data_IF_301786933274
#
_entry.id   IF_301786933274
#
_cell.length_a   1.000
_cell.length_b   1.000
_cell.length_c   1.000
_cell.angle_alpha   90.00
_cell.angle_beta   90.00
_cell.angle_gamma   90.00
#
_symmetry.space_group_name_H-M   'P 1'
#
loop_
_entity.id
_entity.type
_entity.pdbx_description
1 polymer ?
#
# COMPACT_ATOMS: atom_id res chain seq x y z
N UNK A 1 -45.39 65.98 -8.28
CA UNK A 1 -45.00 64.71 -7.49
C UNK A 1 -45.17 64.11 -8.38
N UNK A 2 -44.07 63.22 -8.07
CA UNK A 2 -43.48 61.75 -9.67
C UNK A 2 -42.33 61.32 -8.98
N UNK A 3 -42.74 60.33 -7.93
CA UNK A 3 -42.23 59.14 -7.59
C UNK A 3 -41.57 58.25 -8.25
N UNK A 4 -40.07 58.45 -8.67
CA UNK A 4 -39.42 57.53 -9.12
C UNK A 4 -39.25 56.15 -8.03
N UNK A 5 -39.43 54.93 -8.18
CA UNK A 5 -39.67 53.60 -7.36
C UNK A 5 -38.18 53.22 -7.45
N UNK A 6 -37.19 52.91 -6.55
CA UNK A 6 -36.07 52.15 -6.72
C UNK A 6 -36.03 50.66 -7.57
N UNK A 7 -36.06 50.18 -8.56
CA UNK A 7 -35.64 48.62 -8.77
C UNK A 7 -34.58 47.95 -8.32
N UNK A 8 -34.95 47.33 -7.32
CA UNK A 8 -34.16 46.28 -6.38
C UNK A 8 -33.53 45.03 -7.61
N UNK A 9 -32.10 44.80 -8.30
CA UNK A 9 -31.83 44.29 -8.47
C UNK A 9 -31.45 43.01 -7.78
N UNK A 10 -31.96 41.83 -7.58
CA UNK A 10 -31.96 40.46 -6.85
C UNK A 10 -30.72 40.07 -7.76
N UNK A 11 -29.25 40.12 -7.30
CA UNK A 11 -28.41 39.26 -7.37
C UNK A 11 -29.16 37.50 -7.31
N UNK A 12 -28.94 36.84 -8.24
CA UNK A 12 -28.60 35.53 -7.90
C UNK A 12 -27.53 34.80 -7.34
N UNK A 13 -27.90 34.39 -5.59
CA UNK A 13 -26.92 33.67 -4.95
C UNK A 13 -26.76 32.06 -5.40
N UNK A 14 -25.26 32.49 -6.25
CA UNK A 14 -25.26 30.62 -6.65
C UNK A 14 -24.77 30.45 -5.45
N UNK A 15 -25.38 29.16 -4.80
CA UNK A 15 -25.25 28.36 -4.00
C UNK A 15 -24.16 27.72 -4.21
N UNK A 16 -23.01 27.73 -4.38
CA UNK A 16 -22.06 26.34 -4.61
C UNK A 16 -22.51 25.35 -3.71
N UNK A 17 -23.03 24.24 -4.55
CA UNK A 17 -22.71 23.07 -3.84
C UNK A 17 -21.09 22.80 -3.26
N UNK A 18 -21.34 22.38 -2.17
CA UNK A 18 -19.91 22.03 -1.68
C UNK A 18 -19.98 20.18 -2.47
N UNK A 19 -18.57 20.93 -3.46
CA UNK A 19 -18.18 19.74 -4.04
C UNK A 19 -17.37 18.87 -3.08
N UNK A 20 -18.06 17.31 -2.63
CA UNK A 20 -17.56 16.27 -1.51
C UNK A 20 -16.66 15.71 -2.56
N UNK A 21 -15.34 15.65 -1.98
CA UNK A 21 -14.32 14.97 -2.69
C UNK A 21 -14.75 13.70 -3.18
N UNK A 22 -14.16 12.88 -4.01
CA UNK A 22 -14.49 11.89 -4.61
C UNK A 22 -13.42 10.70 -4.51
N UNK A 23 -13.32 9.87 -3.89
CA UNK A 23 -12.73 8.39 -3.72
C UNK A 23 -12.96 7.66 -4.60
N UNK A 24 -11.64 7.80 -5.38
CA UNK A 24 -11.37 6.01 -6.47
C UNK A 24 -11.18 4.95 -5.74
N UNK A 25 -11.06 3.68 -5.49
CA UNK A 25 -10.20 2.37 -5.55
C UNK A 25 -9.90 1.99 -6.85
N UNK A 26 -8.37 1.93 -6.85
CA UNK A 26 -7.92 0.98 -8.20
C UNK A 26 -7.41 0.25 -7.58
N UNK A 27 -8.09 -1.45 -8.22
CA UNK A 27 -7.41 -2.50 -8.33
C UNK A 27 -6.42 -3.02 -9.30
N UNK A 28 -5.25 -3.73 -9.09
CA UNK A 28 -4.84 -4.08 -10.51
C UNK A 28 -4.93 -5.95 -10.41
N UNK A 29 -5.07 -6.30 -11.62
CA UNK A 29 -5.65 -7.40 -11.82
C UNK A 29 -4.44 -8.44 -12.76
N UNK A 30 -3.92 -9.14 -11.58
CA UNK A 30 -2.78 -9.90 -12.70
C UNK A 30 -2.74 -10.64 -13.68
N UNK A 31 -4.18 -11.23 -13.75
CA UNK A 31 -3.85 -12.49 -14.85
C UNK A 31 -4.83 -11.93 -15.61
N UNK A 32 -5.57 -10.71 -15.73
CA UNK A 32 -6.74 -10.09 -16.79
C UNK A 32 -5.98 -9.26 -17.38
N UNK A 33 -4.99 -8.61 -16.26
CA UNK A 33 -4.14 -7.73 -17.22
C UNK A 33 -4.55 -5.87 -17.36
N UNK A 34 -5.28 -5.78 -16.09
CA UNK A 34 -6.18 -4.57 -16.30
C UNK A 34 -6.00 -3.83 -14.61
N UNK A 35 -6.25 -2.92 -14.67
CA UNK A 35 -6.66 -1.71 -13.50
C UNK A 35 -8.15 -1.31 -13.33
N UNK A 36 -8.73 -1.89 -12.65
CA UNK A 36 -10.27 -1.91 -12.56
C UNK A 36 -10.23 -1.08 -11.38
N UNK A 37 -11.64 -0.07 -11.78
CA UNK A 37 -11.31 1.29 -10.70
C UNK A 37 -12.97 1.02 -10.21
N UNK A 38 -12.77 1.57 -8.95
CA UNK A 38 -14.42 1.95 -8.03
C UNK A 38 -14.67 3.00 -7.76
N UNK A 39 -15.32 4.00 -7.72
CA UNK A 39 -16.05 4.33 -6.74
C UNK A 39 -16.55 3.91 -5.29
N UNK A 40 -15.82 4.81 -4.02
CA UNK A 40 -16.15 4.43 -2.62
C UNK A 40 -17.25 5.32 -2.16
N UNK A 41 -18.49 5.33 -2.24
CA UNK A 41 -19.24 5.95 -1.01
C UNK A 41 -18.53 6.38 0.10
N UNK A 42 -18.45 7.72 0.76
CA UNK A 42 -17.97 8.13 2.10
C UNK A 42 -19.19 7.65 2.98
N UNK A 43 -20.35 7.84 2.73
CA UNK A 43 -21.69 7.53 3.49
C UNK A 43 -21.84 6.31 4.12
N UNK A 44 -21.64 5.05 2.94
CA UNK A 44 -22.14 3.96 3.52
C UNK A 44 -20.80 2.32 3.40
N UNK A 45 -19.53 2.94 2.98
CA UNK A 45 -18.62 2.58 2.81
C UNK A 45 -19.13 1.43 0.85
N UNK A 46 -19.83 1.58 0.38
CA UNK A 46 -20.34 1.26 -0.85
C UNK A 46 -19.39 0.94 -1.88
N UNK A 47 -19.16 0.26 -2.95
CA UNK A 47 -18.51 0.23 -4.06
C UNK A 47 -19.14 0.22 -5.08
N UNK A 48 -18.91 1.19 -6.15
CA UNK A 48 -19.49 0.94 -7.20
C UNK A 48 -18.41 1.11 -8.64
N UNK A 49 -18.52 -0.42 -9.22
CA UNK A 49 -17.64 -0.08 -10.40
C UNK A 49 -17.39 0.36 -11.24
N UNK A 50 -16.53 1.07 -12.03
CA UNK A 50 -16.55 1.81 -12.86
C UNK A 50 -16.00 1.56 -14.39
N UNK A 51 -15.59 0.88 -14.47
CA UNK A 51 -14.86 0.10 -15.37
C UNK A 51 -12.81 -0.45 -15.62
N UNK A 52 -12.95 -0.95 -16.36
CA UNK A 52 -11.10 -1.38 -16.60
C UNK A 52 -10.60 -1.10 -17.33
N UNK A 53 -9.05 -0.75 -16.97
CA UNK A 53 -8.29 0.32 -17.84
C UNK A 53 -7.24 -1.23 -18.36
N UNK A 54 -6.65 -1.05 -19.25
CA UNK A 54 -5.62 -1.95 -19.98
C UNK A 54 -4.07 -2.01 -19.38
N UNK A 55 -3.77 -2.35 -19.01
CA UNK A 55 -2.40 -2.55 -18.19
C UNK A 55 -1.29 -3.37 -18.73
N UNK A 56 -1.19 -4.45 -18.77
CA UNK A 56 -0.39 -5.38 -19.24
C UNK A 56 -0.60 -6.37 -18.43
N UNK A 57 0.13 -7.70 -19.21
CA UNK A 57 -0.30 -8.89 -18.03
C UNK A 57 1.03 -8.62 -16.65
N UNK A 58 0.35 -9.47 -15.67
CA UNK A 58 1.01 -9.20 -14.50
C UNK A 58 1.42 -7.84 -14.10
N UNK A 59 0.45 -7.32 -14.48
CA UNK A 59 0.32 -5.79 -13.60
C UNK A 59 -0.03 -6.07 -11.85
N UNK A 60 0.99 -5.48 -11.35
CA UNK A 60 1.10 -5.70 -9.87
C UNK A 60 1.08 -4.41 -8.69
N UNK A 61 2.07 -3.89 -8.29
CA UNK A 61 2.04 -2.91 -7.54
C UNK A 61 1.43 -1.56 -7.84
N UNK A 62 0.36 -0.95 -7.63
CA UNK A 62 0.43 0.26 -7.91
C UNK A 62 0.76 1.60 -6.88
N UNK A 63 1.40 2.70 -7.24
CA UNK A 63 1.34 3.82 -6.24
C UNK A 63 1.40 5.33 -6.94
N UNK A 64 0.16 5.53 -6.18
CA UNK A 64 -0.44 6.74 -6.60
C UNK A 64 0.71 8.50 -6.48
N UNK A 65 0.69 9.28 -7.35
CA UNK A 65 1.59 10.76 -6.71
C UNK A 65 0.87 11.16 -5.38
N UNK A 66 1.88 11.74 -4.54
CA UNK A 66 1.12 12.40 -3.54
C UNK A 66 -0.05 13.59 -3.63
N UNK A 67 -0.10 14.06 -4.89
CA UNK A 67 -1.09 15.05 -5.21
C UNK A 67 -1.90 14.16 -5.64
N UNK A 68 -2.59 12.95 -6.03
CA UNK A 68 -3.18 12.32 -6.35
C UNK A 68 -3.62 12.45 -8.01
N UNK A 69 -2.65 13.09 -8.76
CA UNK A 69 -2.99 13.18 -10.04
C UNK A 69 -2.03 12.26 -11.13
N UNK A 70 -1.62 11.44 -10.39
CA UNK A 70 -0.59 10.28 -11.45
C UNK A 70 -0.87 8.76 -10.48
N UNK A 71 -0.93 7.74 -11.43
CA UNK A 71 -1.00 6.02 -10.67
C UNK A 71 0.20 5.48 -11.41
N UNK A 72 0.97 5.19 -11.09
CA UNK A 72 1.65 4.04 -11.55
C UNK A 72 1.78 2.94 -11.03
N UNK A 73 2.13 2.07 -11.94
CA UNK A 73 1.79 0.35 -12.06
C UNK A 73 3.05 -0.58 -12.53
N UNK A 74 3.38 -1.50 -12.31
CA UNK A 74 4.67 -2.24 -12.50
C UNK A 74 4.25 -3.43 -13.34
N UNK A 75 4.59 -3.83 -14.56
CA UNK A 75 4.44 -5.31 -15.04
C UNK A 75 5.70 -6.00 -14.31
N UNK A 76 5.44 -6.66 -14.13
CA UNK A 76 6.47 -8.17 -13.68
C UNK A 76 7.04 -9.06 -14.24
N UNK A 77 6.31 -9.39 -15.87
CA UNK A 77 6.82 -9.87 -16.19
C UNK A 77 7.72 -9.52 -17.48
N UNK A 78 8.96 -10.26 -18.27
CA UNK A 78 9.35 -9.33 -19.47
C UNK A 78 8.75 -9.19 -20.42
N UNK A 79 9.21 -8.42 -21.33
CA UNK A 79 9.57 -7.07 -20.84
C UNK A 79 9.30 -6.52 -19.84
N UNK A 80 10.13 -6.06 -18.38
CA UNK A 80 9.33 -5.36 -17.38
C UNK A 80 9.51 -3.91 -17.85
N UNK A 81 8.43 -3.64 -16.73
CA UNK A 81 8.03 -1.86 -17.01
C UNK A 81 7.36 -1.07 -15.93
N UNK A 82 7.10 0.17 -16.21
CA UNK A 82 6.45 1.22 -14.94
C UNK A 82 5.58 1.29 -16.25
N UNK A 83 4.45 1.58 -16.12
CA UNK A 83 3.05 2.17 -16.60
C UNK A 83 2.88 3.63 -15.91
N UNK A 84 2.74 4.74 -16.32
CA UNK A 84 2.44 5.73 -15.63
C UNK A 84 0.93 6.31 -16.41
N UNK A 85 0.11 6.52 -15.52
CA UNK A 85 -1.21 6.94 -15.72
C UNK A 85 -1.32 8.38 -15.22
N UNK A 86 -2.04 9.69 -16.00
CA UNK A 86 -2.64 10.67 -15.44
C UNK A 86 -4.01 9.91 -14.86
N UNK A 87 -4.11 10.57 -13.75
CA UNK A 87 -5.87 10.37 -13.31
C UNK A 87 -6.94 11.43 -13.69
N UNK A 88 -7.41 11.09 -14.24
CA UNK A 88 -8.69 12.16 -15.05
C UNK A 88 -9.36 12.72 -13.76
N UNK A 89 -9.87 14.09 -14.14
CA UNK A 89 -10.98 14.87 -12.55
C UNK A 89 -12.23 15.23 -13.85
N UNK A 90 -13.39 15.13 -12.99
CA UNK A 90 -13.23 14.65 -11.55
C UNK A 90 -13.78 12.63 -12.12
N UNK A 91 -13.72 12.16 -12.79
CA UNK A 91 -13.78 10.82 -13.13
C UNK A 91 -12.66 9.72 -12.47
N UNK A 92 -11.86 10.25 -12.13
CA UNK A 92 -10.66 9.28 -11.95
C UNK A 92 -10.39 7.83 -13.19
N UNK A 93 -10.75 8.63 -14.45
CA UNK A 93 -10.27 7.76 -15.59
C UNK A 93 -8.80 7.93 -15.58
N UNK A 94 -8.03 6.57 -15.61
CA UNK A 94 -6.56 6.36 -16.07
C UNK A 94 -6.36 6.58 -17.31
N UNK A 95 -5.68 8.19 -17.77
CA UNK A 95 -4.92 8.14 -19.39
C UNK A 95 -3.46 7.55 -19.31
N UNK A 96 -3.29 6.58 -20.25
CA UNK A 96 -1.97 6.29 -19.88
C UNK A 96 -0.97 7.43 -20.67
N UNK A 97 -0.15 7.89 -20.04
CA UNK A 97 0.95 8.53 -20.34
C UNK A 97 2.25 7.93 -21.11
N UNK A 98 2.46 6.79 -20.30
CA UNK A 98 4.19 6.11 -20.69
C UNK A 98 3.97 4.90 -20.12
N UNK A 99 4.96 4.00 -20.68
CA UNK A 99 5.64 2.62 -20.70
C UNK A 99 6.77 2.66 -20.91
N UNK A 100 7.18 3.30 -19.75
CA UNK A 100 8.90 2.93 -19.27
C UNK A 100 9.88 1.17 -19.15
N UNK A 101 10.79 1.24 -19.68
CA UNK A 101 11.12 0.08 -19.15
C UNK A 101 12.05 0.03 -17.89
N UNK A 102 12.00 -1.11 -17.43
CA UNK A 102 13.14 -1.25 -16.13
C UNK A 102 14.14 -2.47 -16.11
N UNK A 103 15.06 -2.49 -15.13
CA UNK A 103 15.66 -3.68 -15.14
C UNK A 103 15.26 -4.59 -14.64
N UNK A 104 14.34 -5.02 -13.77
CA UNK A 104 13.91 -5.70 -13.21
C UNK A 104 12.30 -5.88 -12.44
N UNK A 105 11.79 -7.26 -11.84
CA UNK A 105 10.42 -6.72 -11.65
C UNK A 105 10.30 -6.43 -10.46
N UNK A 106 9.05 -5.71 -10.21
CA UNK A 106 9.07 -5.06 -8.62
C UNK A 106 8.20 -5.84 -7.95
N UNK A 107 8.24 -6.30 -6.83
CA UNK A 107 6.71 -6.58 -6.28
C UNK A 107 6.14 -5.29 -5.42
N UNK A 108 6.96 -4.16 -5.48
CA UNK A 108 6.62 -3.09 -4.57
C UNK A 108 6.97 -1.84 -5.09
N UNK A 109 6.16 -0.95 -5.30
CA UNK A 109 6.71 0.60 -6.20
C UNK A 109 6.29 1.49 -4.89
N UNK A 110 6.78 2.76 -4.43
CA UNK A 110 6.00 3.89 -4.18
C UNK A 110 6.52 5.22 -4.29
N UNK A 111 5.73 6.29 -4.50
CA UNK A 111 6.73 7.62 -4.67
C UNK A 111 7.37 7.99 -3.58
N UNK A 112 8.32 8.80 -3.54
CA UNK A 112 8.41 9.50 -2.71
C UNK A 112 7.63 11.13 -2.20
N UNK A 113 7.63 11.05 -1.41
CA UNK A 113 6.47 11.85 -0.14
C UNK A 113 6.44 13.68 -1.10
N UNK A 114 7.47 13.71 -2.05
CA UNK A 114 7.42 14.73 -2.79
C UNK A 114 7.07 14.92 -4.54
N UNK A 115 7.20 13.66 -4.46
CA UNK A 115 6.61 12.40 -5.91
C UNK A 115 7.50 13.00 -6.93
N UNK A 116 9.02 13.17 -6.96
CA UNK A 116 10.04 13.32 -7.26
C UNK A 116 10.42 12.01 -8.24
N UNK A 117 10.46 11.13 -6.82
CA UNK A 117 11.31 9.60 -7.14
C UNK A 117 9.90 8.69 -6.89
N UNK A 118 9.97 7.50 -7.87
CA UNK A 118 9.41 6.32 -7.96
C UNK A 118 10.55 5.40 -7.01
N UNK A 119 10.20 5.03 -6.10
CA UNK A 119 10.91 3.90 -5.11
C UNK A 119 10.48 2.19 -5.49
N UNK A 120 11.53 1.79 -5.83
CA UNK A 120 11.40 0.52 -6.16
C UNK A 120 12.18 -0.63 -5.03
N UNK A 121 11.63 -1.59 -4.95
CA UNK A 121 12.29 -2.86 -4.52
C UNK A 121 12.34 -4.32 -5.03
N UNK A 122 13.11 -4.94 -5.71
CA UNK A 122 13.09 -6.00 -6.45
C UNK A 122 13.56 -7.73 -5.20
N UNK A 123 12.31 -8.36 -5.63
CA UNK A 123 13.03 -9.12 -4.82
C UNK A 123 13.79 -10.61 -5.58
N UNK A 124 13.74 -10.64 -6.75
CA UNK A 124 14.32 -11.39 -7.80
C UNK A 124 15.79 -11.11 -8.08
N UNK A 125 16.13 -9.50 -7.89
CA UNK A 125 17.66 -8.90 -8.08
C UNK A 125 18.55 -8.58 -7.06
N UNK A 126 17.67 -8.37 -6.20
CA UNK A 126 18.39 -8.13 -4.28
C UNK A 126 18.48 -6.84 -4.68
N UNK A 127 18.11 -5.83 -5.23
CA UNK A 127 18.13 -4.48 -5.30
C UNK A 127 17.05 -3.72 -5.06
N UNK A 128 16.88 -2.39 -4.18
CA UNK A 128 16.53 -1.20 -3.87
C UNK A 128 16.73 0.22 -4.87
N UNK A 129 16.15 0.44 -6.02
CA UNK A 129 16.10 1.19 -6.58
C UNK A 129 15.20 2.45 -6.83
N UNK A 130 15.98 3.62 -7.03
CA UNK A 130 15.39 5.15 -7.64
C UNK A 130 15.31 5.45 -8.60
N UNK A 131 14.36 5.78 -9.47
CA UNK A 131 13.59 6.49 -10.80
C UNK A 131 13.48 7.86 -10.48
N UNK A 132 13.77 8.40 -11.46
CA UNK A 132 13.63 9.95 -11.37
C UNK A 132 11.91 10.11 -12.13
N UNK A 133 11.07 10.95 -11.57
CA UNK A 133 9.98 11.56 -12.18
C UNK A 133 9.54 12.76 -13.09
N UNK A 134 9.50 12.68 -14.02
CA UNK A 134 9.66 14.51 -15.11
C UNK A 134 8.97 15.21 -14.45
N UNK A 135 8.81 16.07 -15.19
CA UNK A 135 7.82 17.39 -14.42
C UNK A 135 6.34 17.22 -14.65
N UNK A 136 6.28 16.08 -15.67
CA UNK A 136 4.73 15.88 -16.45
C UNK A 136 3.99 14.61 -15.76
N UNK A 137 5.19 13.96 -14.25
CA UNK A 137 4.50 12.99 -13.76
C UNK A 137 4.79 11.69 -14.16
N UNK A 138 5.88 11.79 -15.49
CA UNK A 138 6.59 10.44 -16.02
C UNK A 138 7.15 9.84 -15.61
N UNK A 139 7.25 8.52 -14.79
CA UNK A 139 8.65 7.92 -14.61
C UNK A 139 9.73 7.63 -15.76
N UNK A 140 10.51 8.11 -15.68
CA UNK A 140 11.58 7.99 -17.01
C UNK A 140 12.59 6.88 -16.55
N UNK A 141 12.99 6.26 -17.70
CA UNK A 141 14.40 5.38 -17.37
C UNK A 141 15.80 6.16 -16.46
N UNK A 142 16.03 7.19 -15.87
CA UNK A 142 16.72 7.59 -15.40
C UNK A 142 16.80 7.05 -13.71
N UNK A 143 17.76 6.20 -13.58
CA UNK A 143 17.95 5.74 -12.43
C UNK A 143 19.21 6.84 -11.28
N UNK A 144 18.81 7.05 -10.14
CA UNK A 144 19.83 8.18 -9.63
C UNK A 144 20.24 7.19 -8.45
N UNK A 145 19.51 6.35 -7.93
CA UNK A 145 20.51 5.60 -6.89
C UNK A 145 19.81 3.97 -7.46
N UNK A 146 20.67 2.81 -7.20
CA UNK A 146 20.58 1.37 -6.90
C UNK A 146 21.51 0.65 -5.76
N UNK A 147 21.03 0.18 -4.93
CA UNK A 147 21.83 -0.36 -3.72
C UNK A 147 21.37 -2.33 -3.58
N UNK A 148 22.62 -2.84 -3.12
CA UNK A 148 22.01 -4.19 -3.29
C UNK A 148 21.42 -4.17 -2.02
N UNK A 149 20.99 -4.90 -1.80
CA UNK A 149 19.90 -5.53 -0.68
C UNK A 149 20.42 -6.55 0.42
N UNK A 150 21.65 -7.40 -0.36
CA UNK A 150 21.10 -8.88 -0.49
C UNK A 150 19.80 -9.83 -0.75
N UNK A 151 19.52 -10.41 -0.03
CA UNK A 151 18.95 -11.46 -1.05
C UNK A 151 17.24 -11.21 -0.83
N UNK A 152 16.17 -10.87 -1.79
CA UNK A 152 15.21 -10.78 -1.79
C UNK A 152 14.30 -9.64 -0.82
N UNK A 153 15.13 -8.51 -1.61
CA UNK A 153 13.89 -6.89 -0.99
C UNK A 153 12.52 -7.21 -1.71
N UNK A 154 11.78 -7.33 -0.66
CA UNK A 154 10.24 -7.17 -0.77
C UNK A 154 9.50 -5.82 -0.63
N UNK A 155 9.99 -4.74 0.20
CA UNK A 155 9.10 -3.92 -0.07
C UNK A 155 10.13 -2.57 0.44
N UNK A 156 9.62 -1.32 -0.43
CA UNK A 156 10.69 -0.09 0.39
C UNK A 156 9.30 0.95 0.26
N UNK A 157 9.79 1.87 1.88
CA UNK A 157 8.82 2.66 2.34
C UNK A 157 9.54 3.83 2.79
N UNK A 158 8.87 5.41 2.54
CA UNK A 158 9.34 6.38 3.05
C UNK A 158 8.99 6.46 4.21
N UNK A 159 9.95 7.20 4.88
CA UNK A 159 9.16 8.04 6.75
C UNK A 159 8.64 9.36 6.20
N UNK A 160 7.60 9.75 7.08
CA UNK A 160 6.72 11.06 6.87
C UNK A 160 8.17 12.59 6.52
N UNK A 161 9.00 12.21 7.09
CA UNK A 161 10.03 13.29 6.46
C UNK A 161 10.55 13.34 4.94
N UNK A 162 10.05 12.52 4.61
CA UNK A 162 10.85 11.81 3.20
C UNK A 162 12.53 12.31 3.54
N UNK A 163 12.89 11.26 4.30
CA UNK A 163 14.59 11.61 4.52
C UNK A 163 14.88 10.42 4.96
N UNK A 164 14.53 9.51 5.58
CA UNK A 164 14.61 8.30 5.73
C UNK A 164 13.54 6.65 4.46
N UNK A 165 14.54 6.19 4.17
CA UNK A 165 13.99 4.82 3.65
C UNK A 165 13.89 3.57 4.20
N UNK A 166 13.14 2.97 4.24
CA UNK A 166 13.07 1.12 4.94
C UNK A 166 12.78 -0.08 4.34
N UNK A 167 13.58 -1.04 4.10
CA UNK A 167 13.07 -1.80 3.00
C UNK A 167 13.07 -3.11 3.90
N UNK A 168 11.84 -4.07 3.74
CA UNK A 168 11.50 -5.14 4.27
C UNK A 168 12.63 -6.56 3.29
N UNK A 169 13.27 -6.97 3.92
CA UNK A 169 14.37 -7.74 3.40
C UNK A 169 14.13 -9.03 3.41
N UNK A 170 13.37 -9.97 2.84
CA UNK A 170 12.85 -11.28 3.21
C UNK A 170 14.10 -12.39 3.31
N UNK A 171 14.94 -12.07 2.44
CA UNK A 171 15.93 -13.12 2.28
C UNK A 171 16.57 -13.41 3.39
N UNK A 172 16.94 -12.30 4.24
CA UNK A 172 17.73 -11.75 5.27
C UNK A 172 17.15 -11.89 6.29
N UNK A 173 16.25 -11.76 6.50
CA UNK A 173 15.62 -11.53 7.78
C UNK A 173 15.32 -10.22 8.56
N UNK A 174 15.80 -8.79 7.42
CA UNK A 174 15.92 -8.04 8.09
C UNK A 174 15.25 -6.40 7.62
N UNK A 175 15.39 -5.59 8.39
CA UNK A 175 14.60 -4.47 7.57
C UNK A 175 16.01 -3.30 7.85
N UNK A 176 16.47 -2.95 6.53
CA UNK A 176 17.40 -2.30 5.84
C UNK A 176 17.02 -0.30 6.19
N UNK A 177 17.67 -0.26 6.58
CA UNK A 177 17.53 1.39 6.97
C UNK A 177 18.80 2.28 5.88
N UNK A 178 18.33 3.31 5.25
CA UNK A 178 18.80 4.06 4.52
C UNK A 178 18.14 5.52 4.99
N UNK A 179 19.40 6.19 4.42
CA UNK A 179 18.92 7.79 4.06
C UNK A 179 18.63 8.15 2.79
N UNK A 180 17.39 8.80 2.68
CA UNK A 180 17.15 9.64 1.27
C UNK A 180 17.48 10.90 1.16
N UNK A 181 18.33 10.85 -0.04
CA UNK A 181 18.64 12.27 0.02
C UNK A 181 17.78 13.31 -1.24
N UNK A 182 17.83 14.62 -1.47
CA UNK A 182 17.15 16.05 -1.82
C UNK A 182 16.97 15.17 -3.06
N UNK A 183 18.24 14.63 -4.12
CA UNK A 183 19.14 14.19 -5.11
C UNK A 183 18.37 12.58 -5.35
N UNK A 184 17.55 12.08 -4.64
CA UNK A 184 17.42 10.49 -4.84
C UNK A 184 18.28 9.74 -4.10
N UNK A 185 19.25 9.86 -3.98
CA UNK A 185 20.71 9.01 -3.57
C UNK A 185 19.97 8.11 -2.07
N UNK A 186 20.47 7.03 -2.36
CA UNK A 186 20.22 6.14 -1.00
C UNK A 186 21.35 5.23 -0.45
N UNK A 187 21.62 5.91 0.72
CA UNK A 187 23.05 5.76 1.14
C UNK A 187 22.47 5.05 2.96
N UNK A 188 23.62 3.66 2.80
CA UNK A 188 22.85 3.22 4.30
C UNK A 188 22.77 4.21 5.70
N UNK A 189 22.39 3.96 6.59
CA UNK A 189 21.63 4.65 7.94
C UNK A 189 22.25 3.42 8.71
N UNK A 190 23.60 4.43 9.86
CA UNK A 190 24.29 3.09 10.71
C UNK A 190 24.99 1.81 9.94
N UNK A 191 24.63 0.97 10.45
CA UNK A 191 25.12 -0.28 9.83
C UNK A 191 24.06 -0.89 8.17
N UNK A 192 23.42 0.23 8.19
CA UNK A 192 22.10 -0.52 7.22
C UNK A 192 21.01 -1.12 6.93
N UNK A 193 21.01 -1.63 8.12
CA UNK A 193 20.20 -2.81 8.88
C UNK A 193 19.90 -3.09 10.37
N UNK A 194 18.49 -3.36 10.78
CA UNK A 194 18.45 -4.01 12.03
C UNK A 194 17.96 -5.55 11.47
N UNK A 195 18.41 -6.04 12.62
CA UNK A 195 17.97 -7.76 12.58
C UNK A 195 16.80 -8.23 12.69
N UNK A 196 15.82 -8.53 11.86
CA UNK A 196 14.43 -8.81 12.93
C UNK A 196 14.50 -10.16 13.09
N UNK A 197 13.39 -11.26 13.51
CA UNK A 197 13.35 -12.82 13.56
C UNK A 197 13.91 -13.28 12.74
N UNK A 198 14.74 -14.46 12.67
CA UNK A 198 15.43 -15.37 11.86
C UNK A 198 14.46 -16.29 11.47
N UNK A 199 14.28 -17.05 10.12
CA UNK A 199 13.61 -17.42 9.59
C UNK A 199 12.11 -16.59 9.20
N UNK A 200 11.94 -15.36 9.18
CA UNK A 200 10.74 -15.11 9.34
C UNK A 200 10.58 -13.99 8.66
N UNK A 201 11.36 -13.97 7.42
CA UNK A 201 10.99 -13.20 6.12
C UNK A 201 10.24 -11.84 6.11
N UNK A 202 11.24 -10.65 6.50
CA UNK A 202 10.74 -9.37 6.79
C UNK A 202 10.22 -9.06 5.16
N UNK A 203 9.08 -8.59 5.46
CA UNK A 203 8.31 -8.39 4.18
C UNK A 203 8.04 -7.02 3.85
N UNK A 204 6.48 -6.40 4.45
CA UNK A 204 5.81 -5.02 4.45
C UNK A 204 5.84 -4.58 5.24
N UNK A 205 5.97 -2.91 5.54
CA UNK A 205 6.07 -2.24 6.57
C UNK A 205 5.04 -1.10 6.49
N UNK A 206 5.08 -0.19 7.62
CA UNK A 206 4.05 1.13 7.70
C UNK A 206 4.56 1.47 9.28
N UNK A 207 4.19 2.56 8.83
CA UNK A 207 5.19 4.06 9.50
C UNK A 207 3.92 4.51 10.60
N UNK A 208 4.10 4.85 12.20
CA UNK A 208 2.86 5.70 12.75
C UNK A 208 3.25 6.56 11.88
N UNK A 209 1.77 7.29 12.27
CA UNK A 209 1.26 8.83 11.38
C UNK A 209 2.34 10.26 11.89
N UNK A 210 2.37 9.80 13.26
CA UNK A 210 3.12 10.65 14.47
C UNK A 210 4.67 9.96 14.03
N UNK A 211 5.18 9.67 12.69
CA UNK A 211 6.61 9.30 12.74
C UNK A 211 7.53 8.58 13.41
N UNK A 212 6.91 7.81 14.81
CA UNK A 212 8.18 7.46 15.73
C UNK A 212 7.98 6.08 15.49
N UNK A 213 7.68 5.45 15.36
CA UNK A 213 7.36 4.27 15.27
C UNK A 213 7.45 3.37 13.70
N UNK A 214 7.86 2.10 13.47
CA UNK A 214 7.71 1.10 12.53
C UNK A 214 7.65 -0.23 13.11
N UNK A 215 6.34 -0.35 12.14
CA UNK A 215 6.06 -1.96 12.05
C UNK A 215 6.81 -2.92 10.97
N UNK A 216 6.87 -3.86 11.15
CA UNK A 216 7.57 -4.66 9.82
C UNK A 216 6.37 -6.07 9.92
N UNK A 217 6.05 -6.63 9.34
CA UNK A 217 5.65 -7.75 8.87
C UNK A 217 6.52 -8.70 8.51
N UNK A 218 6.40 -9.62 8.97
CA UNK A 218 6.98 -11.12 8.70
C UNK A 218 6.71 -12.13 7.92
N UNK A 219 6.48 -11.99 6.48
CA UNK A 219 5.85 -13.15 5.38
C UNK A 219 5.76 -14.91 5.77
N UNK A 220 6.47 -15.49 6.37
CA UNK A 220 6.66 -16.53 7.18
C UNK A 220 6.67 -17.16 8.43
N UNK A 221 6.69 -16.31 9.07
CA UNK A 221 6.01 -16.47 10.84
C UNK A 221 4.50 -15.74 10.81
N UNK A 222 4.29 -14.55 10.15
CA UNK A 222 2.85 -14.10 10.73
C UNK A 222 3.94 -13.20 11.82
N UNK A 223 4.84 -12.76 12.21
CA UNK A 223 5.30 -11.77 13.63
C UNK A 223 5.19 -10.50 12.97
N UNK A 224 4.23 -9.39 13.64
CA UNK A 224 4.83 -7.96 13.75
C UNK A 224 6.10 -7.36 14.52
N UNK A 225 7.21 -7.32 13.83
CA UNK A 225 8.27 -6.45 15.01
C UNK A 225 8.17 -5.30 14.98
N UNK A 226 8.04 -4.22 15.89
CA UNK A 226 7.80 -2.68 16.43
C UNK A 226 9.29 -2.56 16.79
N UNK A 227 9.55 -1.05 16.18
CA UNK A 227 11.03 -0.29 16.21
C UNK A 227 10.40 1.09 16.34
N UNK A 228 11.18 1.04 17.32
CA UNK A 228 11.34 3.14 17.37
C UNK A 228 12.14 3.57 16.22
N UNK A 229 11.89 4.72 16.17
CA UNK A 229 12.56 5.38 15.07
C UNK A 229 12.85 6.88 15.71
N UNK A 230 14.44 7.05 15.77
CA UNK A 230 15.01 8.24 16.44
C UNK A 230 14.82 9.02 15.06
N UNK A 231 15.50 10.62 15.25
CA UNK A 231 15.33 11.39 14.93
C UNK A 231 16.01 11.48 13.34
N UNK A 232 16.82 10.90 13.25
CA UNK A 232 17.59 10.33 12.31
C UNK A 232 17.52 9.61 11.49
N UNK A 233 16.54 8.74 11.38
CA UNK A 233 15.75 7.20 10.94
C UNK A 233 16.34 6.18 11.62
N UNK A 234 16.77 6.27 12.54
CA UNK A 234 17.29 4.87 12.81
C UNK A 234 16.55 4.18 13.54
N UNK A 235 16.16 2.87 13.62
CA UNK A 235 15.91 1.97 14.19
C UNK A 235 16.46 1.85 15.49
N UNK A 236 15.82 0.87 16.53
CA UNK A 236 15.55 0.27 17.68
C UNK A 236 14.31 -0.77 17.83
N UNK A 237 14.85 -1.70 17.87
CA UNK A 237 14.25 -2.78 17.96
C UNK A 237 13.21 -2.80 19.48
N UNK A 238 12.00 -2.92 19.65
CA UNK A 238 10.86 -2.81 21.02
C UNK A 238 10.80 -4.27 21.25
N UNK A 239 9.84 -4.84 20.32
CA UNK A 239 9.16 -5.42 20.49
C UNK A 239 8.28 -6.47 19.40
N UNK A 240 7.86 -7.64 20.07
CA UNK A 240 7.39 -8.55 18.75
C UNK A 240 6.05 -9.24 19.34
N UNK A 241 4.99 -9.57 17.97
CA UNK A 241 4.13 -9.88 18.14
C UNK A 241 3.49 -11.25 17.34
N UNK A 242 3.91 -12.12 17.60
CA UNK A 242 3.60 -13.64 17.28
C UNK A 242 2.59 -13.70 16.80
N UNK A 243 1.47 -13.11 16.64
CA UNK A 243 0.00 -13.41 16.50
C UNK A 243 -0.59 -12.33 15.49
N UNK A 244 -0.53 -12.40 14.44
CA UNK A 244 -0.97 -12.10 13.21
C UNK A 244 -1.94 -12.90 12.10
N UNK A 245 -1.32 -14.42 13.06
CA UNK A 245 -2.03 -15.60 12.12
C UNK A 245 -2.24 -16.39 13.32
N UNK A 246 -3.95 -16.33 13.70
CA UNK A 246 -4.45 -17.11 14.74
C UNK A 246 -4.23 -18.84 14.66
N UNK A 247 -3.61 -18.42 16.05
CA UNK A 247 -3.40 -20.77 15.96
C UNK A 247 -4.48 -21.53 15.44
N UNK A 248 -5.53 -20.97 16.01
CA UNK A 248 -6.68 -22.14 15.26
C UNK A 248 -7.02 -22.65 13.77
N UNK A 249 -6.19 -21.57 12.73
CA UNK A 249 -5.60 -22.25 11.32
C UNK A 249 -4.53 -23.30 11.40
N UNK A 250 -3.81 -23.69 12.64
CA UNK A 250 -3.05 -24.50 12.64
C UNK A 250 -2.22 -25.06 11.54
N UNK A 251 -2.22 -23.58 10.73
CA UNK A 251 -0.99 -23.40 9.83
C UNK A 251 0.54 -23.90 9.93
N UNK A 252 1.37 -24.30 8.93
CA UNK A 252 2.89 -24.63 9.60
C UNK A 252 3.26 -23.45 9.31
N UNK A 253 5.21 -22.82 10.01
CA UNK A 253 5.49 -22.05 9.39
C UNK A 253 5.75 -22.24 8.17
N UNK A 254 6.01 -20.58 7.81
CA UNK A 254 6.47 -20.08 6.08
C UNK A 254 7.67 -20.66 5.86
N UNK A 255 7.63 -20.95 4.20
CA UNK A 255 8.29 -21.10 3.81
C UNK A 255 8.91 -20.03 2.23
N UNK A 256 9.78 -19.60 2.06
CA UNK A 256 10.70 -18.35 1.04
C UNK A 256 10.00 -19.69 -0.73
N UNK A 257 8.80 -18.96 -1.87
CA UNK A 257 8.18 -19.61 -2.26
C UNK A 257 8.78 -19.17 -4.07
N UNK A 258 10.16 -19.68 -4.48
CA UNK A 258 10.56 -19.92 -5.74
C UNK A 258 10.27 -19.95 -6.90
N UNK A 259 10.21 -19.39 -7.89
CA UNK A 259 9.61 -20.29 -9.33
C UNK A 259 9.36 -22.06 -9.54
N UNK A 260 8.11 -22.10 -9.36
CA UNK A 260 7.69 -23.45 -9.29
C UNK A 260 7.51 -23.88 -8.01
N UNK A 261 7.29 -23.12 -7.06
CA UNK A 261 6.85 -23.45 -5.68
C UNK A 261 5.50 -24.09 -5.33
N UNK A 262 5.77 -25.66 -5.41
CA UNK A 262 4.69 -26.72 -5.00
C UNK A 262 4.59 -27.44 -4.09
N UNK A 263 4.43 -26.70 -2.64
CA UNK A 263 3.68 -26.99 -1.42
C UNK A 263 2.43 -27.40 -1.20
N UNK A 264 2.32 -28.17 -1.22
CA UNK A 264 0.38 -28.39 -0.52
C UNK A 264 0.18 -27.86 0.92
N UNK A 265 1.20 -28.01 1.76
CA UNK A 265 1.13 -27.67 3.16
C UNK A 265 0.66 -26.37 3.69
N UNK A 266 -0.61 -26.10 4.26
CA UNK A 266 -0.99 -24.92 4.20
C UNK A 266 0.04 -24.46 5.50
N UNK A 267 0.91 -23.72 5.33
CA UNK A 267 1.60 -22.68 5.08
C UNK A 267 1.32 -21.41 5.92
N UNK A 268 2.20 -20.40 6.72
CA UNK A 268 1.92 -19.00 6.84
C UNK A 268 1.91 -18.63 5.82
N UNK A 269 1.45 -17.51 5.30
CA UNK A 269 1.94 -16.25 3.97
C UNK A 269 1.07 -14.59 4.45
N UNK A 270 1.59 -14.97 5.81
CA UNK A 270 1.70 -13.03 5.56
C UNK A 270 1.88 -12.13 4.71
N UNK A 271 0.78 -10.83 4.30
CA UNK A 271 1.33 -10.16 3.23
C UNK A 271 1.31 -8.34 3.59
N UNK A 272 0.03 -8.15 3.65
CA UNK A 272 0.19 -6.70 3.51
C UNK A 272 0.18 -6.27 5.14
N UNK A 273 0.61 -5.05 5.40
CA UNK A 273 -0.17 -4.20 6.61
C UNK A 273 -0.06 -2.71 6.45
N UNK A 274 -1.06 -2.49 7.20
CA UNK A 274 -1.36 -0.72 6.86
C UNK A 274 -2.10 -0.31 8.48
N UNK A 275 -1.87 0.59 8.50
CA UNK A 275 -2.31 1.45 9.72
C UNK A 275 -3.07 2.67 9.62
N UNK A 276 -4.49 2.93 10.41
CA UNK A 276 -5.11 4.11 10.11
C UNK A 276 -4.74 5.12 10.32
N UNK A 277 -4.89 6.34 9.65
CA UNK A 277 -4.62 7.50 9.40
C UNK A 277 -4.05 7.92 11.03
N UNK A 278 -5.08 8.03 11.79
CA UNK A 278 -5.51 8.77 13.48
C UNK A 278 -4.66 7.65 13.94
N UNK A 279 -3.56 6.71 13.52
CA UNK A 279 -2.82 5.59 14.36
C UNK A 279 -3.00 5.00 15.32
N UNK A 280 -4.59 4.57 15.25
CA UNK A 280 -5.35 3.67 16.26
C UNK A 280 -5.53 2.24 15.95
N UNK A 281 -5.61 2.09 14.56
CA UNK A 281 -5.49 0.87 14.58
C UNK A 281 -4.47 0.05 13.32
N UNK A 282 -3.81 -1.08 13.69
CA UNK A 282 -3.25 -1.82 12.32
C UNK A 282 -4.11 -2.75 12.15
N UNK A 283 -4.08 -3.39 10.66
CA UNK A 283 -4.24 -4.44 9.88
C UNK A 283 -3.44 -5.60 9.14
N UNK A 284 -3.62 -6.54 9.05
CA UNK A 284 -2.50 -7.55 8.60
C UNK A 284 -3.38 -8.61 7.81
N UNK A 285 -3.17 -8.68 6.67
CA UNK A 285 -3.62 -9.84 5.73
C UNK A 285 -2.69 -11.05 6.02
N UNK A 286 -3.72 -12.29 5.70
CA UNK A 286 -2.70 -13.67 5.68
C UNK A 286 -3.36 -14.50 4.58
N UNK A 287 -2.64 -14.88 3.40
CA UNK A 287 -3.31 -15.59 2.25
C UNK A 287 -3.76 -17.28 2.19
N UNK A 288 -3.27 -17.58 3.48
CA UNK A 288 -3.36 -18.98 3.38
C UNK A 288 -4.84 -19.51 4.25
N UNK A 289 -5.57 -18.55 5.45
CA UNK A 289 -6.43 -18.70 6.04
C UNK A 289 -7.68 -17.74 5.44
N UNK A 290 -7.16 -16.51 4.58
CA UNK A 290 -7.93 -15.80 4.05
C UNK A 290 -8.52 -14.62 4.52
N UNK A 291 -7.78 -13.95 5.84
CA UNK A 291 -7.93 -13.17 7.05
C UNK A 291 -7.48 -12.12 6.94
N UNK A 292 -8.29 -11.29 7.95
CA UNK A 292 -7.26 -9.93 7.97
C UNK A 292 -7.46 -10.11 9.99
N UNK A 293 -6.46 -10.00 10.45
CA UNK A 293 -5.90 -9.28 11.86
C UNK A 293 -6.22 -8.30 12.07
N UNK A 294 -6.51 -7.55 12.98
CA UNK A 294 -6.54 -6.48 13.75
C UNK A 294 -5.66 -6.27 15.07
N UNK A 295 -5.21 -4.97 14.86
CA UNK A 295 -4.80 -4.33 16.67
C UNK A 295 -4.98 -3.08 16.97
N UNK A 296 -5.11 -2.88 18.31
CA UNK A 296 -5.53 -1.08 18.72
C UNK A 296 -4.21 -1.14 19.07
N UNK A 297 -3.75 0.16 19.01
CA UNK A 297 -2.03 0.97 18.95
C UNK A 297 -1.79 1.70 19.63
N UNK A 298 -1.81 1.31 21.30
CA UNK A 298 -1.47 2.28 22.40
C UNK A 298 -0.74 3.46 21.48
N UNK A 299 -0.99 4.97 21.84
CA UNK A 299 -0.42 5.95 21.00
C UNK A 299 0.73 6.35 21.99
N UNK A 300 1.34 6.03 22.97
CA UNK A 300 2.42 6.77 23.44
C UNK A 300 3.11 5.43 23.63
N UNK A 301 3.29 4.18 23.48
CA UNK A 301 4.07 3.38 23.68
C UNK A 301 4.44 2.63 22.03
N UNK A 302 3.63 2.71 21.07
CA UNK A 302 3.27 2.05 20.14
C UNK A 302 2.65 0.50 20.15
N UNK A 303 2.67 0.43 21.45
CA UNK A 303 2.23 -1.32 21.74
C UNK A 303 0.67 -1.60 20.70
N UNK A 304 0.59 -3.02 20.60
CA UNK A 304 -0.28 -3.93 19.82
C UNK A 304 -1.23 -4.37 20.68
N UNK A 305 -2.13 -4.22 20.85
CA UNK A 305 -3.60 -5.03 21.08
C UNK A 305 -3.74 -5.95 20.25
N UNK A 306 -4.13 -6.84 20.20
CA UNK A 306 -5.06 -7.78 19.38
C UNK A 306 -6.83 -7.23 19.47
N UNK A 307 -6.93 -6.90 17.97
CA UNK A 307 -8.66 -7.00 18.19
C UNK A 307 -9.08 -7.64 17.54
N UNK A 308 -9.46 -8.82 16.64
CA UNK A 308 -9.52 -9.91 16.24
C UNK A 308 -9.19 -10.57 14.76
N UNK A 309 -9.57 -11.37 14.64
CA UNK A 309 -9.41 -11.75 13.23
C UNK A 309 -10.42 -12.16 12.23
N UNK A 310 -10.46 -11.48 11.14
CA UNK A 310 -11.96 -11.73 10.39
C UNK A 310 -11.44 -12.55 8.71
N UNK A 311 -12.35 -13.45 9.04
CA UNK A 311 -12.62 -13.66 7.29
C UNK A 311 -12.87 -13.02 5.97
N UNK A 312 -12.12 -12.75 5.26
CA UNK A 312 -12.21 -12.13 3.92
C UNK A 312 -12.29 -12.76 2.49
N UNK A 313 -11.77 -11.92 1.79
CA UNK A 313 -11.81 -12.38 0.08
C UNK A 313 -10.53 -13.34 0.06
N UNK A 314 -10.65 -14.49 -0.44
CA UNK A 314 -9.56 -15.79 -0.70
C UNK A 314 -8.52 -15.24 -1.08
N UNK A 315 -7.40 -15.42 -0.66
CA UNK A 315 -5.83 -15.55 -0.72
C UNK A 315 -5.88 -13.77 -0.80
N UNK A 316 -6.08 -13.22 0.88
CA UNK A 316 -5.97 -11.61 0.46
C UNK A 316 -4.42 -11.16 0.52
N UNK A 317 -4.34 -10.12 -0.77
CA UNK A 317 -3.00 -10.06 -1.04
C UNK A 317 -2.75 -8.45 -0.50
N UNK A 318 -3.41 -7.58 -0.63
CA UNK A 318 -3.40 -6.60 -0.13
C UNK A 318 -4.76 -5.94 0.00
N UNK A 319 -4.44 -5.22 1.09
CA UNK A 319 -5.54 -4.19 1.75
C UNK A 319 -5.05 -2.56 1.63
N UNK A 320 -6.18 -1.66 1.63
CA UNK A 320 -6.09 -0.02 1.51
C UNK A 320 -7.12 0.75 2.88
N UNK A 321 -6.45 1.86 3.30
CA UNK A 321 -7.70 2.35 4.54
C UNK A 321 -7.95 3.33 3.68
N UNK A 322 -9.13 3.70 3.43
CA UNK A 322 -9.58 5.35 3.32
C UNK A 322 -8.67 6.36 4.27
N UNK A 323 -8.78 7.58 3.34
CA UNK A 323 -8.33 8.64 4.28
C UNK A 323 -9.19 8.91 5.42
N UNK A 324 -10.22 9.03 5.65
CA UNK A 324 -10.96 8.93 7.32
C UNK A 324 -10.50 7.87 7.92
N UNK A 325 -10.19 6.74 7.74
CA UNK A 325 -9.94 5.50 8.42
C UNK A 325 -11.41 4.99 8.56
N UNK A 326 -12.49 5.02 7.79
CA UNK A 326 -13.53 4.43 7.85
C UNK A 326 -13.59 3.28 7.18
N UNK A 327 -12.76 2.96 6.19
CA UNK A 327 -12.93 1.98 5.50
C UNK A 327 -11.85 1.56 5.12
N UNK A 328 -12.15 -0.25 5.20
CA UNK A 328 -11.04 -1.10 4.73
C UNK A 328 -11.49 -1.70 3.37
N UNK A 329 -10.36 -1.71 2.37
CA UNK A 329 -10.72 -2.49 1.10
C UNK A 329 -9.88 -3.30 1.16
N UNK A 330 -10.61 -4.99 0.54
CA UNK A 330 -9.58 -6.08 0.61
C UNK A 330 -9.88 -6.59 -0.69
N UNK A 331 -8.29 -6.78 -1.47
CA UNK A 331 -8.35 -7.55 -2.84
C UNK A 331 -8.06 -8.81 -1.90
N UNK A 332 -8.23 -10.14 -2.64
CA UNK A 332 -7.88 -11.06 -2.64
C UNK A 332 -7.45 -12.02 -4.10
N UNK A 333 -6.33 -12.69 -4.40
CA UNK A 333 -5.94 -13.24 -5.81
C UNK A 333 -6.96 -13.96 -6.27
N UNK A 334 -7.34 -14.67 -5.53
CA UNK A 334 -8.08 -16.38 -5.73
C UNK A 334 -9.79 -15.87 -5.64
N UNK A 335 -10.06 -14.22 -5.27
CA UNK A 335 -11.15 -13.46 -4.53
C UNK A 335 -11.98 -13.13 -6.47
N UNK A 336 -13.50 -13.70 -6.78
CA UNK A 336 -14.17 -12.97 -7.94
C UNK A 336 -14.54 -11.56 -7.61
N UNK A 337 -14.45 -11.00 -5.95
CA UNK A 337 -15.08 -9.59 -5.66
C UNK A 337 -13.78 -8.86 -4.85
N UNK A 338 -13.52 -7.66 -4.23
CA UNK A 338 -13.15 -6.83 -4.06
C UNK A 338 -13.97 -6.73 -2.51
N UNK A 339 -13.84 -6.70 -1.37
CA UNK A 339 -14.43 -6.33 -0.36
C UNK A 339 -14.34 -4.92 0.50
N UNK A 340 -15.30 -4.37 0.97
CA UNK A 340 -15.18 -2.97 1.94
C UNK A 340 -15.59 -3.48 3.20
N UNK A 341 -15.27 -2.84 4.62
CA UNK A 341 -15.33 -3.25 5.56
C UNK A 341 -15.00 -1.65 6.03
N UNK A 342 -16.15 -2.13 7.19
CA UNK A 342 -16.28 -0.20 8.16
C UNK A 342 -15.47 -1.19 9.37
N UNK A 343 -14.62 -0.32 9.65
CA UNK A 343 -13.52 -0.29 10.76
C UNK A 343 -14.50 0.79 11.93
N UNK A 344 -15.13 -0.58 12.82
CA UNK A 344 -15.55 -0.03 14.18
C UNK A 344 -14.62 1.20 15.15
N UNK A 345 -14.94 2.78 15.06
CA UNK A 345 -13.91 3.29 15.21
C UNK A 345 -13.62 3.14 16.94
N UNK A 346 -14.28 2.99 17.74
CA UNK A 346 -14.12 2.11 19.42
C UNK A 346 -13.24 1.49 19.37
N UNK A 347 -12.97 0.33 18.71
CA UNK A 347 -12.51 -1.15 18.81
C UNK A 347 -11.87 -1.83 17.53
N UNK A 348 -12.07 -1.11 16.29
CA UNK A 348 -11.33 -1.59 15.33
C UNK A 348 -12.06 -2.66 14.84
N UNK A 349 -12.98 -3.34 15.01
CA UNK A 349 -13.55 -4.46 14.38
C UNK A 349 -13.92 -4.25 12.69
N UNK A 350 -14.10 -5.18 12.36
CA UNK A 350 -14.40 -4.98 10.80
C UNK A 350 -15.64 -5.97 10.64
N UNK A 351 -16.44 -5.16 9.85
CA UNK A 351 -17.59 -5.07 9.47
C UNK A 351 -17.95 -5.17 8.18
N UNK A 352 -18.35 -6.25 7.00
CA UNK A 352 -18.12 -6.30 5.95
C UNK A 352 -19.67 -5.44 5.52
N UNK A 353 -19.59 -4.21 4.36
CA UNK A 353 -20.46 -3.11 4.35
C UNK A 353 -20.97 -3.35 3.06
N UNK A 354 -19.85 -3.80 2.00
CA UNK A 354 -20.31 -3.72 0.50
C UNK A 354 -18.82 -4.88 -0.08
N UNK A 355 -19.36 -5.25 -1.56
CA UNK A 355 -18.34 -5.80 -2.64
C UNK A 355 -18.52 -5.36 -3.76
N UNK A 356 -18.09 -5.39 -4.50
CA UNK A 356 -17.84 -5.23 -6.20
C UNK A 356 -17.09 -6.36 -6.81
N UNK A 357 -17.33 -6.86 -7.74
CA UNK A 357 -16.91 -7.62 -8.88
C UNK A 357 -14.99 -7.25 -9.27
N UNK A 358 -14.32 -8.00 -9.28
CA UNK A 358 -12.91 -8.16 -9.71
C UNK A 358 -12.56 -8.67 -10.82
N UNK A 359 -11.31 -8.44 -11.18
CA UNK A 359 -10.52 -8.84 -12.34
C UNK A 359 -9.94 -10.37 -11.89
N UNK A 360 -9.15 -10.81 -12.79
CA UNK A 360 -8.43 -12.32 -11.64
C UNK A 360 -7.15 -12.01 -11.94
N UNK A 361 -6.86 -12.35 -10.76
CA UNK A 361 -5.77 -11.78 -9.85
C UNK A 361 -5.79 -10.98 -9.45
N UNK A 362 -6.42 -10.11 -8.53
CA UNK A 362 -6.73 -9.10 -7.91
C UNK A 362 -5.92 -8.91 -6.53
N UNK A 363 -4.91 -8.23 -6.57
CA UNK A 363 -3.52 -8.76 -5.71
C UNK A 363 -2.97 -7.39 -5.33
N UNK A 364 -3.38 -5.97 -5.74
CA UNK A 364 -3.16 -4.66 -4.67
C UNK A 364 -4.49 -3.69 -4.99
N UNK A 365 -4.29 -2.45 -3.98
CA UNK A 365 -5.18 -1.66 -4.03
C UNK A 365 -4.38 -0.76 -3.56
N UNK A 366 -5.04 0.52 -4.03
CA UNK A 366 -4.62 2.20 -4.12
C UNK A 366 -6.02 2.78 -4.11
N UNK A 367 -6.16 4.14 -3.16
CA UNK A 367 -7.64 4.78 -3.19
C UNK A 367 -6.45 6.14 -3.61
N UNK A 368 -7.30 6.72 -4.34
CA UNK A 368 -6.90 7.90 -4.43
C UNK A 368 -8.61 8.94 -4.88
N UNK A 369 -8.56 9.89 -3.71
CA UNK A 369 -9.60 11.21 -3.38
C UNK A 369 -8.99 12.54 -4.31
N UNK A 370 -10.19 12.82 -4.95
CA UNK A 370 -10.07 13.97 -6.07
C UNK A 370 -11.16 15.13 -5.10
#
# INVERSE_FOLDING_TARGET
MTRLKPALALLPLLCSSPLWATTFVYVSNAESGTVSRYQLSEKDGGLTWQGDTPAGKKIMPLAASPDGKHLYGALRTPPYAIVSWRVTRPQGVLQKQAVTPVSASFPWITTDRQGRYLLAASYDSDIVISYRIDDKGVVTAQVTSEVKTGPHAHSVITDVSNQSLYVGNLGADRVLQYRFSADGAITPLGSGFVQGEKNSGARHSVISPDNRFLYNLAEMSGTITQFRRAADGSLTELKHWPNAVAKQYNLQHGEQRPAGYNDPTPRIWAADIQITPDGRFLFVTERTSSTVTGYRVDKPSGELTLTGSWPVEKQPRSIAIDAQGKWLIVSGEKSAVIGSYAIEPTNGTLTRVAEAPAGKGANWVTLITQ
#
